data_IF_158931454870
#
_entry.id   IF_158931454870
#
_cell.length_a   1.000
_cell.length_b   1.000
_cell.length_c   1.000
_cell.angle_alpha   90.00
_cell.angle_beta   90.00
_cell.angle_gamma   90.00
#
_symmetry.space_group_name_H-M   'P 1'
#
loop_
_entity.id
_entity.type
_entity.pdbx_description
1 polymer ?
#
# COMPACT_ATOMS: atom_id res chain seq x y z
N UNK A 1 -7.65 31.04 -26.77
CA UNK A 1 -7.49 30.61 -25.30
C UNK A 1 -8.14 30.04 -25.10
N UNK A 2 -8.16 28.38 -25.12
CA UNK A 2 -8.81 27.20 -25.39
C UNK A 2 -9.08 27.25 -23.38
N UNK A 3 -10.08 26.87 -23.16
CA UNK A 3 -11.09 27.26 -22.07
C UNK A 3 -10.28 25.94 -20.86
N UNK A 4 -9.89 26.24 -19.64
CA UNK A 4 -9.68 24.24 -19.57
C UNK A 4 -10.57 23.49 -19.09
N UNK A 5 -10.33 22.36 -19.24
CA UNK A 5 -11.48 21.53 -19.16
C UNK A 5 -11.35 20.67 -17.81
N UNK A 6 -12.57 20.89 -17.74
CA UNK A 6 -13.17 20.50 -15.97
C UNK A 6 -13.86 19.28 -15.99
N UNK A 7 -13.43 18.00 -15.32
CA UNK A 7 -13.66 16.46 -14.81
C UNK A 7 -14.07 16.36 -13.32
N UNK A 8 -14.80 15.34 -13.29
CA UNK A 8 -15.61 15.04 -12.19
C UNK A 8 -14.79 13.90 -11.75
N UNK A 9 -14.40 13.43 -10.77
CA UNK A 9 -13.21 11.72 -10.38
C UNK A 9 -14.75 11.16 -9.61
N UNK A 10 -14.46 9.95 -10.18
CA UNK A 10 -15.11 9.10 -9.68
C UNK A 10 -14.69 8.73 -7.73
N UNK A 11 -13.58 8.74 -7.67
CA UNK A 11 -12.92 8.69 -6.38
C UNK A 11 -13.57 9.59 -5.29
N UNK A 12 -14.53 9.14 -4.44
CA UNK A 12 -14.54 9.66 -3.00
C UNK A 12 -13.83 10.67 -2.36
N UNK A 13 -14.11 11.61 -2.65
CA UNK A 13 -13.06 12.96 -1.38
C UNK A 13 -13.04 12.49 0.16
N UNK A 14 -13.53 11.84 0.48
CA UNK A 14 -13.67 11.79 2.01
C UNK A 14 -12.19 10.31 2.15
N UNK A 15 -12.14 9.75 1.09
CA UNK A 15 -10.79 9.04 0.81
C UNK A 15 -9.70 9.77 0.64
N UNK A 16 -9.45 11.03 0.07
CA UNK A 16 -8.49 11.34 -0.57
C UNK A 16 -8.91 11.86 -2.20
N UNK A 17 -7.49 11.81 -2.45
CA UNK A 17 -7.71 12.05 -3.84
C UNK A 17 -6.87 11.10 -4.91
N UNK A 18 -6.89 10.32 -5.49
CA UNK A 18 -6.05 9.36 -6.36
C UNK A 18 -4.86 9.91 -7.08
N UNK A 19 -4.60 11.45 -6.96
CA UNK A 19 -3.19 12.54 -6.88
C UNK A 19 -3.84 13.45 -6.06
N UNK A 20 -2.57 13.25 -5.57
CA UNK A 20 -2.69 14.53 -3.99
C UNK A 20 -1.81 15.86 -4.89
N UNK A 21 -2.76 16.35 -5.41
CA UNK A 21 -2.39 18.43 -5.52
C UNK A 21 -1.99 19.10 -4.31
N UNK A 22 -0.85 19.29 -4.11
CA UNK A 22 -0.22 19.56 -2.65
C UNK A 22 -0.99 20.97 -2.63
N UNK A 23 -1.36 21.37 -1.16
CA UNK A 23 -1.76 22.49 -0.80
C UNK A 23 -2.09 24.11 -1.27
N UNK A 24 -0.93 24.15 -2.71
CA UNK A 24 -0.58 24.98 -3.29
C UNK A 24 -0.50 25.37 -4.79
N UNK A 25 -1.51 23.70 -5.24
CA UNK A 25 -1.29 23.57 -7.09
C UNK A 25 -0.64 22.16 -7.04
N UNK A 26 -0.57 22.18 -7.69
CA UNK A 26 0.09 20.51 -8.81
C UNK A 26 0.97 20.01 -7.64
N UNK A 27 1.02 18.48 -7.81
CA UNK A 27 1.69 17.93 -6.87
C UNK A 27 3.39 18.52 -6.74
N UNK A 28 3.77 18.20 -5.69
CA UNK A 28 5.41 19.07 -5.59
C UNK A 28 6.47 18.01 -6.43
N UNK A 29 7.39 18.60 -6.95
CA UNK A 29 8.03 17.94 -7.74
C UNK A 29 8.83 16.79 -7.15
N UNK A 30 9.21 15.71 -7.09
CA UNK A 30 10.15 15.03 -6.21
C UNK A 30 11.36 15.14 -6.60
N UNK A 31 12.30 15.48 -5.28
CA UNK A 31 13.57 15.59 -5.64
C UNK A 31 14.63 13.70 -5.89
N UNK A 32 13.65 13.11 -6.74
CA UNK A 32 14.10 11.77 -6.49
C UNK A 32 14.87 12.25 -8.22
N UNK A 33 16.05 11.34 -8.41
CA UNK A 33 16.60 11.20 -9.21
C UNK A 33 15.91 10.10 -10.32
N UNK A 34 15.76 10.30 -11.82
CA UNK A 34 14.61 9.65 -12.39
C UNK A 34 15.51 9.28 -13.79
N UNK A 35 15.44 7.50 -14.28
CA UNK A 35 16.11 7.18 -15.33
C UNK A 35 14.96 6.74 -15.74
N UNK A 36 14.59 7.65 -17.09
CA UNK A 36 13.40 7.63 -18.06
C UNK A 36 13.88 6.75 -19.18
N UNK A 37 15.21 6.09 -19.36
CA UNK A 37 15.32 6.07 -20.91
C UNK A 37 15.76 4.58 -20.91
N UNK A 38 14.95 4.14 -19.40
CA UNK A 38 15.56 2.51 -19.33
C UNK A 38 14.96 1.59 -20.43
N UNK A 39 13.10 1.30 -20.40
CA UNK A 39 12.87 0.83 -21.90
C UNK A 39 12.65 1.11 -22.68
N UNK A 40 12.53 2.83 -22.57
CA UNK A 40 12.26 3.44 -24.26
C UNK A 40 12.83 4.36 -24.34
N UNK A 41 13.95 4.94 -24.84
CA UNK A 41 14.43 6.61 -25.04
C UNK A 41 13.03 7.44 -24.14
N UNK A 42 13.68 8.60 -23.65
CA UNK A 42 12.26 9.16 -22.98
C UNK A 42 11.83 10.50 -24.51
N UNK A 43 12.13 10.54 -25.39
CA UNK A 43 12.31 11.04 -26.61
C UNK A 43 11.22 9.89 -27.09
N UNK A 44 11.16 8.89 -27.35
CA UNK A 44 10.02 8.14 -27.76
C UNK A 44 8.69 7.51 -26.82
N UNK A 45 8.81 7.51 -25.86
CA UNK A 45 8.00 7.45 -24.71
C UNK A 45 6.52 7.43 -25.55
N UNK A 46 5.83 6.44 -25.19
CA UNK A 46 4.71 6.18 -25.96
C UNK A 46 3.86 5.28 -24.96
N UNK A 47 2.58 5.19 -24.99
CA UNK A 47 1.65 3.62 -24.59
C UNK A 47 2.06 2.52 -25.18
N UNK A 48 2.30 1.72 -24.14
CA UNK A 48 2.47 0.17 -24.46
C UNK A 48 0.98 -0.59 -24.09
N UNK A 49 0.35 -1.30 -25.15
CA UNK A 49 0.02 -2.16 -24.77
C UNK A 49 0.27 -3.60 -24.82
N UNK A 50 -0.79 -4.59 -24.04
CA UNK A 50 -0.10 -6.09 -24.34
C UNK A 50 0.02 -6.02 -25.00
N UNK A 51 1.81 -7.30 -24.80
CA UNK A 51 2.23 -7.78 -25.96
C UNK A 51 2.08 -9.35 -26.28
N UNK A 52 1.83 -9.91 -27.41
CA UNK A 52 1.39 -10.75 -28.20
C UNK A 52 1.69 -12.05 -27.47
N UNK A 53 1.12 -13.23 -26.84
CA UNK A 53 1.64 -14.45 -25.74
C UNK A 53 1.85 -13.98 -25.04
N UNK A 54 2.33 -13.05 -23.69
CA UNK A 54 2.20 -12.78 -22.40
C UNK A 54 0.39 -12.95 -22.10
N UNK A 55 0.51 -14.14 -20.87
CA UNK A 55 -0.47 -14.68 -20.01
C UNK A 55 -0.51 -14.18 -18.67
N UNK A 56 -1.88 -14.37 -18.44
CA UNK A 56 -1.85 -13.60 -16.44
C UNK A 56 -1.55 -14.77 -15.91
N UNK A 57 -0.81 -14.96 -14.87
CA UNK A 57 -0.37 -16.28 -14.06
C UNK A 57 -1.83 -17.28 -13.17
N UNK A 58 -1.87 -18.28 -13.53
CA UNK A 58 -3.07 -18.98 -12.76
C UNK A 58 -3.22 -18.67 -10.94
N UNK A 59 -2.08 -17.99 -10.51
CA UNK A 59 -2.32 -18.07 -9.21
C UNK A 59 -2.07 -16.72 -8.85
N UNK A 60 -2.99 -15.74 -8.34
CA UNK A 60 -2.14 -14.01 -8.06
C UNK A 60 -2.74 -14.49 -6.16
N UNK A 61 -1.27 -13.68 -5.91
CA UNK A 61 -1.39 -13.27 -4.49
C UNK A 61 -1.44 -11.84 -3.90
N UNK A 62 -2.62 -11.12 -3.00
CA UNK A 62 -2.69 -10.17 -3.01
C UNK A 62 -2.84 -9.64 -1.27
N UNK A 63 -1.50 -8.89 -1.27
CA UNK A 63 -1.18 -8.76 0.21
C UNK A 63 -1.82 -6.93 0.71
N UNK A 64 -2.54 -7.44 1.58
CA UNK A 64 -2.40 -6.36 2.54
C UNK A 64 -2.15 -6.03 3.89
N UNK A 65 -2.53 -4.88 4.52
CA UNK A 65 -2.18 -5.02 5.98
C UNK A 65 -2.98 -3.24 6.72
N UNK A 66 -3.79 -4.26 8.03
CA UNK A 66 -4.57 -2.77 8.63
C UNK A 66 -3.89 -2.71 9.80
N UNK A 67 -4.13 -1.65 10.09
CA UNK A 67 -4.02 -0.76 11.89
C UNK A 67 -5.13 -0.22 11.90
N UNK A 68 -5.27 -0.23 13.40
CA UNK A 68 -5.56 0.65 14.23
C UNK A 68 -5.38 1.32 15.58
N UNK A 69 -5.35 2.20 16.11
CA UNK A 69 -5.04 3.18 17.67
C UNK A 69 -6.45 2.49 18.16
N UNK A 70 -6.28 1.54 19.62
CA UNK A 70 -7.33 1.24 20.53
C UNK A 70 -7.17 2.31 21.68
N UNK A 71 -6.20 2.67 22.01
CA UNK A 71 -6.04 3.70 23.02
C UNK A 71 -4.87 4.78 22.66
N UNK A 72 -4.87 5.91 23.20
CA UNK A 72 -3.30 6.77 23.55
C UNK A 72 -3.40 6.12 24.80
N UNK A 73 -2.27 6.07 25.56
CA UNK A 73 -1.87 5.84 27.02
C UNK A 73 -0.46 6.78 27.38
N UNK A 74 -0.58 6.50 28.69
CA UNK A 74 0.83 7.32 29.31
C UNK A 74 1.16 6.61 30.54
N UNK A 75 2.46 6.73 30.44
CA UNK A 75 3.27 6.35 31.72
C UNK A 75 3.59 7.12 32.51
N UNK A 76 3.74 6.76 33.51
CA UNK A 76 4.22 7.65 35.16
C UNK A 76 5.48 6.97 35.35
N UNK A 77 6.78 7.95 35.68
CA UNK A 77 7.88 7.21 35.62
C UNK A 77 7.97 7.61 38.02
N UNK A 78 8.94 6.97 38.60
CA UNK A 78 9.53 7.78 39.75
C UNK A 78 9.62 8.55 40.49
N UNK A 79 10.41 9.22 38.93
CA UNK A 79 11.23 10.74 38.76
C UNK A 79 10.07 11.65 38.61
N UNK A 80 8.77 11.41 38.32
CA UNK A 80 7.90 12.28 37.96
C UNK A 80 7.56 12.54 36.22
N UNK A 81 8.41 12.05 35.58
CA UNK A 81 8.37 12.05 33.80
C UNK A 81 7.39 11.34 33.90
N UNK A 82 6.74 11.69 32.24
CA UNK A 82 5.68 10.78 31.76
C UNK A 82 5.95 10.68 30.31
N UNK A 83 5.76 9.58 29.52
CA UNK A 83 6.27 9.71 28.52
C UNK A 83 4.49 9.00 28.07
N UNK A 84 4.49 9.51 26.85
CA UNK A 84 3.19 9.40 25.92
C UNK A 84 3.21 8.03 25.31
N UNK A 85 2.01 7.00 24.96
CA UNK A 85 2.31 6.02 24.43
C UNK A 85 0.83 5.30 23.51
N UNK A 86 0.81 4.54 23.07
CA UNK A 86 -0.17 4.25 21.76
C UNK A 86 -0.54 2.43 21.77
N UNK A 87 -1.48 2.00 22.63
CA UNK A 87 -1.68 0.79 22.41
C UNK A 87 -2.67 0.46 20.73
N UNK A 88 -1.99 -0.21 20.07
CA UNK A 88 -2.55 -0.44 18.69
C UNK A 88 -2.84 -1.97 18.43
N UNK A 89 -3.96 -2.22 17.54
CA UNK A 89 -4.01 -3.42 16.77
C UNK A 89 -3.60 -3.38 15.63
N UNK A 90 -3.12 -4.55 14.64
CA UNK A 90 -2.54 -4.28 13.58
C UNK A 90 -2.98 -5.72 12.78
N UNK A 91 -3.28 -5.91 11.89
CA UNK A 91 -3.35 -7.23 10.80
C UNK A 91 -3.07 -6.94 10.07
N UNK A 92 -2.12 -8.41 8.97
CA UNK A 92 -2.36 -8.08 7.60
C UNK A 92 -2.68 -9.86 7.27
N UNK A 93 -3.13 -9.95 6.00
CA UNK A 93 -3.47 -11.27 5.46
C UNK A 93 -2.89 -10.99 4.05
N UNK A 94 -3.51 -12.26 3.26
CA UNK A 94 -3.28 -12.60 1.67
C UNK A 94 -4.50 -13.62 1.28
N UNK A 95 -5.11 -12.56 0.21
CA UNK A 95 -5.76 -13.43 -0.66
C UNK A 95 -5.45 -14.18 -1.80
N UNK A 96 -5.60 -15.47 -2.09
CA UNK A 96 -4.78 -16.11 -3.18
C UNK A 96 -6.08 -16.42 -4.64
N UNK A 97 -5.97 -15.87 -5.05
CA UNK A 97 -6.91 -15.37 -6.56
C UNK A 97 -6.29 -16.98 -7.85
N UNK A 98 -7.21 -17.68 -7.72
CA UNK A 98 -7.20 -18.55 -8.61
C UNK A 98 -7.96 -18.26 -9.94
N UNK A 99 -6.76 -17.83 -10.73
CA UNK A 99 -7.51 -17.37 -12.53
C UNK A 99 -7.92 -18.24 -12.93
N UNK A 100 -7.79 -19.79 -12.83
CA UNK A 100 -8.29 -20.52 -14.06
C UNK A 100 -9.41 -21.00 -13.17
N UNK A 101 -9.90 -21.23 -11.94
CA UNK A 101 -11.00 -21.36 -11.31
C UNK A 101 -12.08 -20.62 -11.08
N UNK A 102 -11.18 -19.22 -11.18
CA UNK A 102 -12.01 -18.09 -10.66
C UNK A 102 -12.76 -17.91 -9.38
N UNK A 103 -11.50 -18.38 -8.79
CA UNK A 103 -12.18 -18.36 -7.61
C UNK A 103 -10.92 -17.28 -6.47
N UNK A 104 -11.54 -16.90 -5.15
CA UNK A 104 -10.40 -15.96 -4.26
C UNK A 104 -11.26 -16.44 -3.20
N UNK A 105 -9.74 -16.54 -2.07
CA UNK A 105 -9.93 -17.42 -0.85
C UNK A 105 -8.74 -16.57 0.10
N UNK A 106 -8.96 -16.29 1.59
CA UNK A 106 -8.33 -15.63 2.23
C UNK A 106 -7.09 -17.19 2.17
N UNK A 107 -5.93 -17.11 2.11
CA UNK A 107 -4.89 -17.92 2.00
C UNK A 107 -4.40 -17.87 3.60
N UNK A 108 -4.43 -16.63 4.30
CA UNK A 108 -3.48 -16.54 5.45
C UNK A 108 -3.73 -14.90 6.03
N UNK A 109 -4.33 -15.15 7.24
CA UNK A 109 -4.23 -13.86 8.05
C UNK A 109 -3.60 -13.69 9.67
N UNK A 110 -2.81 -12.51 9.65
CA UNK A 110 -2.49 -12.74 11.15
C UNK A 110 -2.74 -11.40 11.98
N UNK A 111 -3.00 -11.48 13.24
CA UNK A 111 -2.95 -10.19 13.68
C UNK A 111 -2.21 -10.00 15.17
N UNK A 112 -1.56 -8.71 15.10
CA UNK A 112 -0.99 -8.32 16.24
C UNK A 112 -1.16 -7.34 17.00
N UNK A 113 -1.10 -6.64 18.44
CA UNK A 113 -0.85 -6.12 19.15
C UNK A 113 0.13 -5.50 19.86
N UNK A 114 0.25 -4.16 20.12
CA UNK A 114 1.87 -3.71 20.43
C UNK A 114 1.26 -2.01 21.15
N UNK A 115 1.87 -2.02 22.75
CA UNK A 115 2.20 -1.22 23.62
C UNK A 115 3.48 -0.17 22.74
N UNK A 116 3.35 0.93 22.31
CA UNK A 116 4.50 1.84 21.47
C UNK A 116 4.56 2.83 22.29
N UNK A 117 5.39 3.10 22.88
CA UNK A 117 6.01 4.03 23.56
C UNK A 117 7.38 4.44 24.16
N UNK A 118 7.85 5.54 24.22
CA UNK A 118 9.58 5.70 24.75
C UNK A 118 10.23 5.40 26.23
N UNK A 119 8.90 5.21 26.58
CA UNK A 119 8.89 5.10 28.49
C UNK A 119 10.00 3.59 28.80
N UNK A 120 11.17 3.97 29.69
CA UNK A 120 12.10 2.59 29.78
C UNK A 120 11.39 1.92 30.63
N UNK A 121 10.80 1.66 31.77
CA UNK A 121 10.00 1.08 32.68
C UNK A 121 8.59 0.47 32.04
N UNK A 122 8.09 0.96 30.71
CA UNK A 122 7.15 0.23 30.21
C UNK A 122 6.79 -1.15 30.00
N UNK A 123 6.11 -1.95 30.64
CA UNK A 123 5.73 -3.27 30.77
C UNK A 123 4.90 -4.22 29.84
N UNK A 124 4.52 -5.11 29.24
CA UNK A 124 3.44 -5.12 28.29
C UNK A 124 2.34 -5.47 29.52
N UNK A 125 1.27 -4.61 28.47
CA UNK A 125 -0.03 -4.48 28.99
C UNK A 125 -0.88 -5.92 28.56
N UNK A 126 -1.52 -6.66 29.54
CA UNK A 126 -2.24 -7.47 29.70
C UNK A 126 -3.80 -6.89 30.22
N UNK A 127 -4.88 -6.61 28.95
CA UNK A 127 -6.45 -6.35 29.63
C UNK A 127 -7.29 -7.56 29.36
N UNK A 128 -7.79 -7.72 30.05
CA UNK A 128 -8.46 -9.17 30.31
C UNK A 128 -7.80 -10.23 29.38
N UNK A 129 -8.06 -10.85 28.61
CA UNK A 129 -7.71 -12.01 27.58
C UNK A 129 -6.58 -11.06 26.83
N UNK A 130 -6.81 -9.99 26.51
CA UNK A 130 -5.65 -9.21 25.65
C UNK A 130 -4.51 -8.73 26.07
N UNK A 131 -3.05 -9.12 25.35
CA UNK A 131 -1.92 -8.64 25.50
C UNK A 131 -1.71 -7.82 24.28
N UNK A 132 -0.69 -6.66 24.52
CA UNK A 132 0.30 -5.47 23.89
C UNK A 132 1.58 -5.42 24.48
N UNK A 133 2.25 -6.58 23.98
CA UNK A 133 3.80 -6.18 23.62
C UNK A 133 4.23 -4.86 23.68
N UNK A 134 5.50 -5.00 24.56
CA UNK A 134 5.98 -3.51 24.61
C UNK A 134 6.85 -3.23 23.29
N UNK A 135 6.55 -1.79 22.39
CA UNK A 135 7.39 -2.11 21.36
C UNK A 135 8.23 -0.59 21.83
N UNK A 136 9.47 -0.13 22.52
CA UNK A 136 10.10 0.78 22.91
C UNK A 136 10.42 1.34 21.09
N UNK A 137 9.80 2.92 21.36
CA UNK A 137 10.57 3.90 20.28
C UNK A 137 11.79 4.38 21.01
N UNK A 138 12.17 5.11 19.80
CA UNK A 138 13.55 5.83 20.21
C UNK A 138 13.28 7.02 20.15
N UNK A 139 13.77 7.85 21.42
CA UNK A 139 14.13 9.54 21.57
C UNK A 139 13.00 9.62 22.66
N UNK A 140 12.39 10.98 22.35
CA UNK A 140 10.94 11.03 23.79
C UNK A 140 10.04 10.51 23.30
N UNK A 141 9.83 9.81 22.30
CA UNK A 141 8.73 9.48 21.84
C UNK A 141 7.39 10.16 21.54
N UNK A 142 7.61 11.17 20.58
CA UNK A 142 6.81 12.46 20.70
C UNK A 142 5.30 11.71 20.05
N UNK A 143 4.07 12.28 20.37
CA UNK A 143 3.34 11.76 20.42
C UNK A 143 2.65 11.70 19.16
N UNK A 144 2.84 12.29 18.49
CA UNK A 144 2.44 12.66 16.44
C UNK A 144 3.26 11.89 15.87
N UNK A 145 4.50 11.30 16.08
CA UNK A 145 5.00 9.65 15.67
C UNK A 145 5.14 8.12 15.77
N UNK A 146 4.29 8.08 17.45
CA UNK A 146 4.34 6.86 17.70
C UNK A 146 2.93 6.62 16.46
N UNK A 147 2.03 6.58 15.99
CA UNK A 147 1.47 6.32 14.57
C UNK A 147 1.83 5.36 13.63
N UNK A 148 3.38 6.29 13.31
CA UNK A 148 4.34 5.33 12.20
C UNK A 148 5.43 4.03 13.13
N UNK A 149 5.57 4.08 14.32
CA UNK A 149 5.90 2.98 14.85
C UNK A 149 5.37 1.94 14.51
N UNK A 150 3.81 1.71 14.64
CA UNK A 150 3.31 0.62 14.52
C UNK A 150 3.39 0.03 12.90
N UNK A 151 4.07 0.93 11.73
CA UNK A 151 4.69 0.39 10.45
C UNK A 151 5.36 -0.74 10.66
N UNK A 152 6.07 -0.60 11.86
CA UNK A 152 7.11 -1.63 11.69
C UNK A 152 6.62 -3.08 11.64
N UNK A 153 6.28 -3.65 12.78
CA UNK A 153 5.61 -4.83 13.28
C UNK A 153 4.46 -4.64 12.12
N UNK A 154 3.64 -4.34 11.56
CA UNK A 154 2.93 -4.56 10.51
C UNK A 154 3.28 -4.88 9.74
N UNK A 155 4.36 -4.35 9.11
CA UNK A 155 5.35 -4.83 7.47
C UNK A 155 5.90 -6.48 7.76
N UNK A 156 6.32 -6.01 8.69
CA UNK A 156 7.07 -7.85 9.44
C UNK A 156 5.64 -8.81 9.47
N UNK A 157 4.86 -8.55 10.19
CA UNK A 157 3.70 -9.26 10.00
C UNK A 157 3.24 -9.63 8.46
N UNK A 158 2.69 -9.00 7.37
CA UNK A 158 3.02 -8.72 6.01
C UNK A 158 3.58 -9.62 5.03
N UNK A 159 5.21 -9.39 5.52
CA UNK A 159 6.23 -10.44 5.23
C UNK A 159 6.26 -11.50 5.23
N UNK A 160 5.55 -11.82 6.63
CA UNK A 160 5.57 -13.24 7.17
C UNK A 160 4.33 -13.84 6.53
N UNK A 161 3.16 -13.40 6.32
CA UNK A 161 2.10 -14.22 5.37
C UNK A 161 2.35 -13.95 4.20
N UNK A 162 2.81 -13.10 3.33
CA UNK A 162 3.82 -13.07 2.40
C UNK A 162 4.12 -14.41 2.10
N UNK A 163 5.30 -15.02 2.78
CA UNK A 163 5.91 -16.18 2.52
C UNK A 163 5.66 -17.23 2.88
N UNK A 164 4.32 -17.48 3.71
CA UNK A 164 3.92 -18.66 4.09
C UNK A 164 2.77 -18.69 2.91
N UNK A 165 2.73 -17.59 2.22
CA UNK A 165 1.60 -18.12 0.93
C UNK A 165 2.06 -18.22 -0.49
N UNK A 166 3.11 -18.32 -0.73
CA UNK A 166 4.19 -18.21 -1.80
C UNK A 166 3.73 -19.45 -2.40
N UNK A 167 3.28 -19.94 -3.72
CA UNK A 167 3.67 -20.80 -4.86
C UNK A 167 4.54 -20.96 -5.72
N UNK A 168 4.82 -22.32 -6.55
CA UNK A 168 5.44 -22.01 -7.60
C UNK A 168 4.54 -21.38 -8.61
N UNK A 169 5.27 -20.51 -9.10
CA UNK A 169 4.17 -19.71 -10.53
C UNK A 169 3.50 -18.57 -10.07
N UNK A 170 3.65 -18.37 -9.00
CA UNK A 170 1.86 -17.25 -8.76
C UNK A 170 3.20 -15.88 -8.75
N UNK A 171 2.41 -14.67 -8.44
CA UNK A 171 2.69 -13.44 -8.74
C UNK A 171 1.92 -12.78 -7.50
N UNK A 172 3.04 -12.36 -6.70
CA UNK A 172 2.51 -11.54 -5.67
C UNK A 172 2.58 -9.88 -5.68
N UNK A 173 1.49 -9.27 -5.27
CA UNK A 173 0.56 -8.28 -5.63
C UNK A 173 0.81 -7.90 -3.72
N UNK A 174 1.65 -6.65 -3.81
CA UNK A 174 1.27 -5.90 -2.26
C UNK A 174 0.44 -4.87 -2.78
N UNK A 175 -0.33 -4.10 -1.41
CA UNK A 175 -0.90 -3.11 -1.93
C UNK A 175 0.12 -1.99 -1.09
N UNK A 176 0.80 -0.78 -1.48
CA UNK A 176 1.96 0.20 -1.76
C UNK A 176 3.41 -0.25 -1.89
N UNK A 177 3.75 0.79 -1.14
CA UNK A 177 5.32 0.26 -1.58
C UNK A 177 6.06 -1.05 -1.30
N UNK A 178 7.42 -1.84 -1.86
CA UNK A 178 7.51 -3.27 -1.26
C UNK A 178 8.34 -3.10 -0.45
N UNK A 179 8.96 -1.75 0.20
CA UNK A 179 9.87 -1.94 0.99
C UNK A 179 11.12 -3.06 1.36
N UNK A 180 10.66 -3.86 2.50
CA UNK A 180 11.09 -5.02 2.43
C UNK A 180 11.05 -6.53 1.57
N UNK A 181 10.26 -6.44 0.84
CA UNK A 181 9.89 -7.61 0.17
C UNK A 181 10.47 -7.41 -1.29
N UNK A 182 11.49 -6.45 -1.31
CA UNK A 182 12.14 -6.77 -2.74
C UNK A 182 12.78 -8.34 -3.15
N UNK A 183 13.28 -8.46 -2.25
CA UNK A 183 14.19 -9.99 -2.31
C UNK A 183 12.83 -11.23 -2.53
N UNK A 184 11.93 -10.79 -2.59
CA UNK A 184 10.65 -11.97 -2.85
C UNK A 184 10.74 -12.07 -4.87
N UNK A 185 10.63 -13.08 -5.30
CA UNK A 185 10.74 -13.16 -6.70
C UNK A 185 8.96 -12.72 -6.93
N UNK A 186 9.38 -12.21 -8.29
CA UNK A 186 7.80 -12.19 -8.59
C UNK A 186 6.69 -11.40 -7.96
N UNK A 187 7.26 -9.93 -7.50
CA UNK A 187 6.54 -9.33 -6.56
C UNK A 187 6.43 -8.39 -7.25
N UNK A 188 4.85 -7.72 -7.39
CA UNK A 188 4.92 -5.79 -7.63
C UNK A 188 4.58 -5.44 -6.24
N UNK A 189 5.07 -4.22 -6.00
CA UNK A 189 4.56 -3.30 -5.44
C UNK A 189 3.11 -2.10 -6.18
N UNK A 190 2.09 -2.51 -5.50
CA UNK A 190 0.78 -1.86 -5.97
C UNK A 190 0.61 -0.65 -5.59
N UNK A 191 0.84 0.51 -6.07
CA UNK A 191 0.93 2.08 -5.42
C UNK A 191 -0.07 2.84 -6.37
N UNK A 192 -1.32 3.14 -5.49
CA UNK A 192 -2.60 3.75 -5.67
C UNK A 192 -3.02 5.26 -5.62
N UNK A 193 -1.84 5.86 -4.74
CA UNK A 193 -1.66 7.40 -4.75
C UNK A 193 -0.80 7.73 -4.95
N UNK A 194 -0.92 8.85 -5.95
CA UNK A 194 0.54 9.83 -6.74
C UNK A 194 0.56 10.62 -5.32
N UNK A 195 1.61 10.68 -4.48
CA UNK A 195 2.04 12.04 -3.61
C UNK A 195 3.64 13.12 -4.20
N UNK A 196 3.83 11.94 -4.99
CA UNK A 196 5.36 13.20 -5.87
C UNK A 196 4.71 12.89 -6.94
N UNK A 197 5.28 14.11 -7.93
CA UNK A 197 5.80 14.05 -9.18
C UNK A 197 7.02 13.75 -9.57
N UNK A 198 7.40 12.74 -10.32
CA UNK A 198 8.63 11.89 -10.62
C UNK A 198 9.05 12.56 -12.56
N UNK A 199 8.14 12.38 -12.89
CA UNK A 199 8.02 12.96 -14.12
C UNK A 199 8.28 13.85 -14.83
N UNK A 200 8.78 14.30 -15.51
CA UNK A 200 8.24 16.00 -16.29
C UNK A 200 7.21 15.80 -17.26
N UNK A 201 6.85 16.93 -17.32
CA UNK A 201 5.46 17.50 -18.56
C UNK A 201 5.24 16.63 -19.30
N UNK A 202 5.96 16.31 -19.91
CA UNK A 202 6.19 15.59 -21.56
C UNK A 202 5.69 13.68 -20.84
N UNK A 203 6.40 13.06 -20.30
CA UNK A 203 6.19 12.24 -19.53
C UNK A 203 5.30 12.03 -19.05
N UNK A 204 4.61 12.80 -17.96
CA UNK A 204 3.47 12.80 -17.55
C UNK A 204 2.12 12.46 -18.72
N UNK A 205 2.56 13.58 -19.51
CA UNK A 205 1.13 13.77 -20.83
C UNK A 205 0.97 12.24 -21.49
N UNK A 206 2.30 11.62 -21.44
CA UNK A 206 2.04 9.89 -22.03
C UNK A 206 1.35 9.03 -20.73
N UNK A 207 1.79 8.93 -19.42
CA UNK A 207 0.89 8.71 -18.67
C UNK A 207 -0.52 9.04 -18.02
N UNK A 208 -1.03 10.32 -18.52
CA UNK A 208 -2.17 10.85 -18.06
C UNK A 208 -3.12 10.68 -19.98
N UNK A 209 -2.46 10.24 -20.61
CA UNK A 209 -2.88 10.04 -21.59
C UNK A 209 -3.27 8.23 -22.00
N UNK A 210 -2.32 7.27 -21.34
CA UNK A 210 -3.10 5.84 -21.31
C UNK A 210 -4.22 5.79 -21.68
N UNK A 211 -4.72 4.52 -22.68
CA UNK A 211 -6.55 3.98 -22.68
C UNK A 211 -6.15 3.41 -21.21
N UNK A 212 -7.50 2.43 -21.57
CA UNK A 212 -7.53 1.29 -19.96
C UNK A 212 -7.20 0.34 -21.08
N UNK A 213 -5.80 -0.25 -19.99
CA UNK A 213 -5.32 -1.72 -20.28
C UNK A 213 -4.13 -1.42 -20.93
N UNK A 214 -3.27 -0.25 -20.87
CA UNK A 214 -2.21 0.45 -21.29
C UNK A 214 -1.38 0.75 -20.37
N UNK A 215 -0.08 0.96 -20.46
CA UNK A 215 1.39 0.92 -19.77
C UNK A 215 1.94 2.27 -20.14
N UNK A 216 2.94 2.59 -19.12
CA UNK A 216 4.25 3.70 -19.48
C UNK A 216 5.18 2.55 -19.57
N UNK A 217 6.02 3.15 -20.40
CA UNK A 217 7.75 2.47 -20.04
C UNK A 217 8.25 2.25 -19.18
N UNK A 218 8.50 0.83 -18.79
CA UNK A 218 9.38 1.28 -17.12
C UNK A 218 11.01 2.09 -17.16
N UNK A 219 10.76 2.50 -16.08
CA UNK A 219 11.55 3.82 -15.79
C UNK A 219 12.35 3.30 -14.16
N UNK A 220 13.48 3.94 -14.12
CA UNK A 220 14.04 3.77 -13.18
C UNK A 220 13.27 4.98 -11.64
N UNK A 221 13.45 4.46 -10.61
CA UNK A 221 13.92 5.91 -9.50
C UNK A 221 14.91 5.43 -8.72
N UNK A 222 15.56 6.81 -8.17
CA UNK A 222 17.20 6.42 -7.60
C UNK A 222 16.99 6.93 -6.44
N UNK A 223 15.91 6.84 -5.94
CA UNK A 223 15.95 7.05 -4.32
C UNK A 223 16.52 5.81 -3.21
N UNK A 224 16.57 5.93 -1.99
CA UNK A 224 16.70 5.48 -1.25
C UNK A 224 16.65 4.05 -1.29
N UNK A 225 14.83 4.21 -1.45
CA UNK A 225 14.29 2.81 -1.83
C UNK A 225 13.52 2.59 -3.14
N UNK A 226 14.95 2.68 -4.08
CA UNK A 226 15.02 3.06 -5.43
C UNK A 226 14.67 1.65 -6.10
N UNK A 227 13.60 1.81 -7.28
CA UNK A 227 13.07 0.36 -8.16
C UNK A 227 13.06 0.48 -9.36
N UNK A 228 12.55 -0.51 -10.32
CA UNK A 228 11.90 -0.56 -11.40
C UNK A 228 10.52 -0.03 -10.91
N UNK A 229 9.70 0.72 -12.28
CA UNK A 229 8.61 1.35 -12.01
C UNK A 229 7.52 1.71 -13.81
N UNK A 230 6.33 1.41 -13.57
CA UNK A 230 5.64 1.96 -14.44
C UNK A 230 4.08 2.58 -14.23
N UNK A 231 3.78 3.04 -14.41
CA UNK A 231 2.33 3.25 -14.73
C UNK A 231 1.49 2.46 -15.45
N UNK A 232 0.04 1.78 -15.16
CA UNK A 232 -0.67 1.66 -16.12
C UNK A 232 -1.91 2.19 -15.37
N UNK A 233 -3.01 1.68 -16.60
CA UNK A 233 -4.60 2.32 -16.19
C UNK A 233 -5.29 1.40 -15.99
N UNK A 234 -5.88 0.94 -15.32
CA UNK A 234 -6.91 0.04 -14.92
C UNK A 234 -8.30 0.65 -15.68
N UNK A 235 -9.58 -0.39 -15.82
CA UNK A 235 -10.82 0.10 -16.55
C UNK A 235 -11.25 0.96 -15.57
N UNK A 236 -11.70 2.37 -16.36
CA UNK A 236 -12.76 3.57 -16.19
C UNK A 236 -13.49 4.23 -16.92
N UNK A 237 -14.23 4.42 -16.16
CA UNK A 237 -14.78 5.26 -17.04
C UNK A 237 -14.00 6.92 -17.79
N UNK A 238 -14.41 6.94 -18.48
CA UNK A 238 -13.81 8.11 -19.02
C UNK A 238 -13.95 9.84 -17.78
N UNK A 239 -12.99 10.23 -17.35
CA UNK A 239 -12.77 11.05 -15.63
C UNK A 239 -11.44 11.67 -15.94
N UNK A 240 -11.10 12.06 -14.91
CA UNK A 240 -10.10 13.25 -14.60
C UNK A 240 -8.61 12.39 -14.96
N UNK A 241 -7.23 12.83 -15.47
CA UNK A 241 -7.08 12.79 -16.29
C UNK A 241 -5.91 11.25 -15.58
N UNK A 242 -5.66 11.86 -14.18
CA UNK A 242 -5.60 10.14 -13.41
C UNK A 242 -6.25 9.21 -13.06
N UNK A 243 -7.41 9.23 -13.29
CA UNK A 243 -7.85 8.44 -12.94
C UNK A 243 -8.04 7.12 -13.65
N UNK A 244 -8.20 5.73 -12.77
CA UNK A 244 -7.58 4.75 -12.79
C UNK A 244 -6.40 4.51 -13.12
N UNK A 245 -5.05 5.53 -13.06
CA UNK A 245 -3.76 5.19 -13.21
C UNK A 245 -3.33 4.70 -11.89
N UNK A 246 -2.62 3.63 -12.15
CA UNK A 246 -1.93 3.35 -10.87
C UNK A 246 -0.42 2.94 -11.05
N UNK A 247 0.57 3.45 -9.99
CA UNK A 247 2.07 3.27 -10.60
C UNK A 247 2.35 1.71 -9.52
N UNK A 248 3.17 1.04 -10.29
CA UNK A 248 3.71 -0.29 -10.30
C UNK A 248 4.92 0.11 -9.75
N UNK A 249 5.90 -0.71 -8.82
CA UNK A 249 7.13 -1.11 -9.02
C UNK A 249 7.63 -2.61 -8.23
N UNK A 250 8.81 -2.78 -9.10
CA UNK A 250 9.64 -3.95 -8.81
C UNK A 250 10.95 -3.99 -8.19
N UNK A 251 11.78 -4.89 -7.88
CA UNK A 251 13.09 -4.70 -7.04
C UNK A 251 13.89 -4.15 -8.09
N UNK A 252 14.60 -3.47 -7.64
CA UNK A 252 15.53 -2.56 -8.26
C UNK A 252 17.22 -3.61 -8.53
N UNK A 253 17.26 -4.85 -8.23
CA UNK A 253 18.12 -5.92 -8.33
C UNK A 253 17.56 -6.63 -9.91
N UNK A 254 16.37 -6.15 -10.25
CA UNK A 254 15.85 -7.11 -11.45
C UNK A 254 17.31 -6.28 -12.93
N UNK A 255 16.67 -7.36 -13.45
CA UNK A 255 17.58 -6.43 -15.23
C UNK A 255 15.98 -5.85 -15.65
N UNK A 256 16.87 -4.54 -16.44
CA UNK A 256 15.50 -3.83 -17.12
C UNK A 256 14.38 -4.94 -18.03
N UNK A 257 14.91 -6.27 -18.60
CA UNK A 257 14.22 -6.81 -19.38
C UNK A 257 13.19 -7.41 -18.61
N UNK A 258 13.61 -7.93 -17.28
CA UNK A 258 13.10 -8.87 -16.08
C UNK A 258 11.46 -8.12 -15.56
N UNK A 259 12.26 -6.62 -15.59
CA UNK A 259 11.43 -5.83 -15.05
C UNK A 259 10.10 -5.36 -16.44
N UNK A 260 10.49 -5.49 -17.50
CA UNK A 260 9.54 -5.24 -18.55
C UNK A 260 8.78 -6.63 -18.91
N UNK A 261 9.10 -7.85 -18.28
CA UNK A 261 8.18 -8.98 -18.28
C UNK A 261 7.42 -8.60 -17.30
N UNK A 262 7.68 -8.10 -15.70
CA UNK A 262 6.43 -8.17 -15.01
C UNK A 262 5.85 -6.89 -15.12
N UNK A 263 6.39 -6.20 -15.73
CA UNK A 263 4.90 -4.53 -16.64
C UNK A 263 4.10 -5.36 -16.83
N UNK A 264 4.69 -6.09 -18.36
CA UNK A 264 3.62 -6.96 -19.02
C UNK A 264 2.83 -7.50 -18.59
N UNK A 265 3.16 -8.58 -17.54
CA UNK A 265 2.44 -9.79 -16.72
C UNK A 265 1.56 -8.91 -15.97
N UNK A 266 1.74 -7.96 -15.29
CA UNK A 266 0.59 -6.67 -14.71
C UNK A 266 -0.45 -5.97 -15.64
N UNK A 267 -0.12 -5.82 -16.92
CA UNK A 267 -0.70 -5.23 -17.22
C UNK A 267 -1.94 -6.23 -17.96
N UNK A 268 -1.31 -7.50 -18.27
CA UNK A 268 -2.20 -8.80 -18.84
C UNK A 268 -3.33 -9.26 -17.28
N UNK A 269 -2.93 -9.00 -16.36
CA UNK A 269 -3.40 -9.50 -14.81
C UNK A 269 -4.30 -8.27 -13.87
N UNK A 270 -3.89 -7.36 -13.87
CA UNK A 270 -4.38 -6.68 -12.88
C UNK A 270 -5.98 -5.59 -13.26
N UNK A 271 -6.36 -5.46 -14.60
CA UNK A 271 -7.22 -4.65 -14.94
C UNK A 271 -8.51 -6.14 -14.39
N UNK A 272 -8.40 -7.05 -14.32
CA UNK A 272 -9.70 -7.79 -13.83
C UNK A 272 -10.03 -7.90 -12.56
N UNK A 273 -9.29 -7.11 -11.44
CA UNK A 273 -9.21 -7.02 -10.09
C UNK A 273 -9.73 -5.83 -9.96
N UNK A 274 -9.86 -4.34 -11.03
CA UNK A 274 -10.11 -3.08 -10.60
C UNK A 274 -11.95 -3.22 -9.84
N UNK A 275 -11.80 -2.22 -9.31
CA UNK A 275 -12.79 -2.31 -8.90
C UNK A 275 -13.90 -1.42 -9.40
N UNK A 276 -15.66 -1.29 -9.47
CA UNK A 276 -16.70 -0.55 -10.18
C UNK A 276 -16.50 0.48 -9.04
N UNK A 277 -17.24 1.87 -9.22
CA UNK A 277 -17.55 2.94 -8.65
C UNK A 277 -19.02 2.54 -7.31
N UNK A 278 -19.75 1.84 -7.93
CA UNK A 278 -20.97 1.27 -7.07
C UNK A 278 -20.71 0.29 -6.30
N UNK A 279 -19.25 -0.37 -6.13
CA UNK A 279 -18.76 -1.41 -5.19
C UNK A 279 -18.17 -0.78 -4.10
N UNK A 280 -17.13 0.09 -4.71
CA UNK A 280 -16.38 0.84 -3.44
C UNK A 280 -16.01 2.12 -4.03
N UNK A 281 -16.06 3.41 -3.19
CA UNK A 281 -15.80 4.57 -3.20
C UNK A 281 -14.39 5.08 -3.77
N UNK A 282 -13.98 3.91 -3.46
CA UNK A 282 -12.02 4.04 -4.00
C UNK A 282 -11.52 3.51 -5.41
N UNK A 283 -12.89 3.15 -6.23
CA UNK A 283 -12.72 2.69 -7.24
C UNK A 283 -12.11 3.63 -8.34
N UNK A 284 -11.32 3.11 -9.27
CA UNK A 284 -11.02 1.72 -9.96
C UNK A 284 -9.91 1.54 -8.84
N UNK A 285 -9.29 2.18 -8.72
CA UNK A 285 -7.87 1.60 -8.15
C UNK A 285 -7.57 0.90 -7.16
N UNK A 286 -8.74 0.73 -6.00
CA UNK A 286 -9.03 -0.15 -5.31
C UNK A 286 -9.21 -1.95 -5.69
N UNK A 287 -8.03 -2.71 -5.66
CA UNK A 287 -8.45 -3.54 -6.19
C UNK A 287 -9.45 -4.60 -5.50
N UNK A 288 -10.81 -5.33 -5.90
CA UNK A 288 -11.68 -5.90 -5.23
C UNK A 288 -11.01 -6.76 -4.32
N UNK A 289 -9.80 -7.72 -4.60
CA UNK A 289 -9.85 -8.52 -3.46
C UNK A 289 -8.84 -7.88 -2.24
N UNK A 290 -8.22 -7.11 -2.13
CA UNK A 290 -7.75 -6.00 -1.25
C UNK A 290 -8.93 -5.16 -0.47
N UNK A 291 -10.12 -4.83 -1.36
CA UNK A 291 -11.22 -4.58 -0.64
C UNK A 291 -11.77 -5.50 0.32
N UNK A 292 -12.13 -6.61 -0.15
CA UNK A 292 -12.53 -7.88 0.51
C UNK A 292 -11.49 -8.45 1.90
N UNK A 293 -10.38 -8.26 1.30
CA UNK A 293 -9.02 -8.57 2.17
C UNK A 293 -9.09 -7.46 3.54
N UNK A 294 -9.52 -6.13 3.87
CA UNK A 294 -9.49 -4.90 3.98
C UNK A 294 -10.44 -4.94 5.33
N UNK A 295 -11.48 -5.84 4.86
CA UNK A 295 -13.23 -6.02 5.40
C UNK A 295 -12.52 -6.96 6.36
N UNK A 296 -11.93 -8.02 5.84
CA UNK A 296 -11.85 -9.52 6.62
C UNK A 296 -10.82 -8.49 7.88
N UNK A 297 -9.71 -8.34 7.31
CA UNK A 297 -8.63 -7.89 8.60
C UNK A 297 -9.05 -7.05 9.50
N UNK A 298 -9.86 -5.95 9.30
CA UNK A 298 -10.61 -5.06 10.29
C UNK A 298 -11.21 -5.67 11.27
N UNK A 299 -12.14 -6.84 10.75
CA UNK A 299 -13.28 -7.73 11.33
C UNK A 299 -12.50 -8.11 12.75
N UNK A 300 -11.03 -8.50 12.16
CA UNK A 300 -10.25 -9.87 12.97
C UNK A 300 -9.42 -8.72 14.35
N UNK A 301 -9.38 -7.32 13.89
CA UNK A 301 -8.97 -6.50 14.78
C UNK A 301 -9.94 -6.46 16.29
N UNK A 302 -10.75 -7.14 16.38
CA UNK A 302 -12.16 -6.75 17.13
C UNK A 302 -12.46 -5.72 17.31
N UNK A 303 -13.59 -5.60 18.59
CA UNK A 303 -14.46 -4.34 18.59
C UNK A 303 -13.53 -2.99 19.46
N UNK A 304 -13.26 -2.44 18.75
CA UNK A 304 -12.40 -0.95 19.75
C UNK A 304 -12.91 -0.64 20.66
N UNK A 305 -14.30 0.03 20.97
CA UNK A 305 -14.96 0.09 22.67
C UNK A 305 -14.96 -0.81 23.23
N UNK A 306 -15.05 -2.08 23.01
CA UNK A 306 -14.49 -3.45 24.01
C UNK A 306 -12.76 -3.14 24.27
N UNK A 307 -11.82 -3.05 23.55
CA UNK A 307 -10.59 -3.03 23.76
C UNK A 307 -9.81 -1.90 24.57
N UNK A 308 -10.55 -0.33 23.83
CA UNK A 308 -10.38 0.88 25.14
C UNK A 308 -11.10 0.40 26.51
N UNK A 309 -11.99 -0.02 26.26
CA UNK A 309 -12.85 -0.50 27.97
C UNK A 309 -12.11 -1.20 29.14
N UNK A 310 -11.62 -2.50 28.09
CA UNK A 310 -10.84 -3.46 28.95
C UNK A 310 -8.92 -2.71 29.18
N UNK A 311 -8.62 -1.88 28.11
CA UNK A 311 -7.13 -1.10 28.47
C UNK A 311 -7.59 -0.11 29.44
N UNK A 312 -8.65 0.73 29.58
CA UNK A 312 -9.23 1.59 30.56
C UNK A 312 -9.93 0.79 31.90
N UNK A 313 -9.81 -0.08 32.31
CA UNK A 313 -9.90 -1.17 33.46
C UNK A 313 -8.85 -2.08 33.58
N UNK A 314 -7.70 -2.05 32.80
CA UNK A 314 -6.39 -2.68 33.30
C UNK A 314 -5.54 -1.32 33.87
N UNK A 315 -6.34 -0.62 33.07
CA UNK A 315 -4.83 0.91 33.68
C UNK A 315 -5.43 1.72 35.28
N UNK A 316 -6.35 0.79 35.57
CA UNK A 316 -7.33 1.56 36.88
C UNK A 316 -6.26 0.45 37.72
N UNK A 317 -6.31 -0.98 37.72
CA UNK A 317 -6.00 -2.24 38.44
C UNK A 317 -4.49 -1.60 38.80
N UNK A 318 -3.93 -1.00 37.86
CA UNK A 318 -2.13 -0.78 38.65
C UNK A 318 -1.97 0.38 38.40
N UNK A 319 -3.14 1.01 39.23
CA UNK A 319 -3.37 2.09 40.30
C UNK A 319 -2.75 1.96 41.90
#
# INVERSE_FOLDING_TARGET
>A
MTDPRFFVDAWDPAYGASFEAGGGGPAAPSSAQVDADAELPAVDWRAIGPRPGVRAPDVVLLVDGVRRIDASVWTAEDDGASFPGLAASYAAGVVRCDLERGAAQLAGAKVGRGLFTASPSAVDVVAGSVRYPVHRVSGTGELNKLPAAVQGPLTALEVEVSGAARTDGDLLVVDGPLRNRRQLPRTLGYIKTQHSQYLDARLTAVVTGLAAGERSPVFRLGTAWGGWSWYLRLPVALGAPWAGIVRMECSAELTVDEAVELADLSLVTLPRFASTPYKDPRAPQNLIPIAGLERRLRALLGDARLLHRVLTAAARARR
#
